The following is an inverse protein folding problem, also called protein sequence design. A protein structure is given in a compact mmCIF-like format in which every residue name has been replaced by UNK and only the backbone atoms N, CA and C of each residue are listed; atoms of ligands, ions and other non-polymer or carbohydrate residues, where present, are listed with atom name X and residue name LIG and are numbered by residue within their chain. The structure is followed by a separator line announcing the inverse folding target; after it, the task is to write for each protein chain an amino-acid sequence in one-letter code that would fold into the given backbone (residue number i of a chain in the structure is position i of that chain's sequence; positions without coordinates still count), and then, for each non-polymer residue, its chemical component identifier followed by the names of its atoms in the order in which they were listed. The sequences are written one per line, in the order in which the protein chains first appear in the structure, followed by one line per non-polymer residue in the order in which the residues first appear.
data_IF_032981269830
#
_entry.id   IF_032981269830
#
_cell.length_a   1.000
_cell.length_b   1.000
_cell.length_c   1.000
_cell.angle_alpha   90.00
_cell.angle_beta   90.00
_cell.angle_gamma   90.00
#
_symmetry.space_group_name_H-M   'P 1'
#
loop_
_entity.id
_entity.type
_entity.pdbx_description
1 polymer ?
#
# COMPACT_ATOMS: atom_id res chain seq x y z
N UNK A 1 27.94 13.73 26.62
CA UNK A 1 27.46 13.49 25.47
C UNK A 1 26.24 14.50 24.58
N UNK A 2 26.35 15.59 24.16
CA UNK A 2 25.91 16.53 22.96
C UNK A 2 24.98 15.34 22.35
N UNK A 3 23.94 15.64 22.65
CA UNK A 3 22.46 14.79 21.60
C UNK A 3 23.02 15.90 20.11
N UNK A 4 23.20 14.75 19.26
CA UNK A 4 22.65 15.82 17.59
C UNK A 4 21.42 16.02 17.77
N UNK A 5 20.85 17.02 17.52
CA UNK A 5 19.85 17.42 17.48
C UNK A 5 18.90 16.56 16.10
N UNK A 6 17.53 15.78 17.06
CA UNK A 6 17.14 14.35 15.82
C UNK A 6 16.72 15.34 14.64
N UNK A 7 17.39 15.20 13.40
CA UNK A 7 17.35 15.97 11.80
C UNK A 7 16.22 15.45 11.37
N UNK A 8 14.74 15.26 12.15
CA UNK A 8 13.72 14.64 11.81
C UNK A 8 12.84 15.08 12.84
N UNK A 9 13.27 16.07 13.74
CA UNK A 9 12.25 16.59 14.83
C UNK A 9 11.23 17.51 14.14
N UNK A 10 11.01 18.30 12.85
CA UNK A 10 10.01 18.42 12.00
C UNK A 10 8.49 17.36 11.92
N UNK A 11 9.11 16.25 11.33
CA UNK A 11 8.51 15.46 11.23
C UNK A 11 8.00 14.85 12.23
N UNK A 12 8.67 14.79 13.48
CA UNK A 12 7.78 14.31 14.66
C UNK A 12 6.77 15.04 15.22
N UNK A 13 7.24 16.50 15.24
CA UNK A 13 6.27 17.70 16.09
C UNK A 13 4.79 17.29 15.20
N UNK A 14 5.28 17.49 13.30
CA UNK A 14 3.77 17.83 12.63
C UNK A 14 3.21 16.13 12.79
N UNK A 15 3.79 14.72 12.75
CA UNK A 15 2.60 13.72 13.11
C UNK A 15 2.38 14.21 14.74
N UNK A 16 2.92 14.26 15.68
CA UNK A 16 2.37 14.58 16.97
C UNK A 16 1.03 15.43 17.38
N UNK A 17 1.25 16.60 16.39
CA UNK A 17 0.47 17.45 16.40
C UNK A 17 -0.75 17.23 15.60
N UNK A 18 -1.00 16.17 14.28
CA UNK A 18 -2.20 15.50 13.60
C UNK A 18 -2.73 14.72 14.84
N UNK A 19 -1.63 13.62 15.74
CA UNK A 19 -2.16 12.69 16.26
C UNK A 19 -2.89 13.26 17.89
N UNK A 20 -2.37 14.52 18.17
CA UNK A 20 -3.20 15.00 19.85
C UNK A 20 -4.53 14.98 19.20
N UNK A 21 -4.93 15.06 17.85
CA UNK A 21 -6.55 15.24 17.58
C UNK A 21 -7.35 14.18 17.43
N UNK A 22 -6.58 13.07 17.81
CA UNK A 22 -7.20 12.03 17.68
C UNK A 22 -6.40 11.06 19.20
N UNK A 23 -7.47 11.11 20.27
CA UNK A 23 -7.32 10.52 21.48
C UNK A 23 -6.78 8.80 21.72
N UNK A 24 -6.40 8.64 22.51
CA UNK A 24 -6.45 7.11 22.50
C UNK A 24 -7.84 6.14 22.83
N UNK A 25 -9.16 7.20 22.86
CA UNK A 25 -10.25 6.65 23.05
C UNK A 25 -10.70 6.61 21.99
N UNK A 26 -10.84 7.63 21.17
CA UNK A 26 -10.91 7.66 19.42
C UNK A 26 -10.71 5.96 18.77
N UNK A 27 -8.93 5.65 19.08
CA UNK A 27 -8.68 4.44 18.83
C UNK A 27 -9.27 3.26 19.03
N UNK A 28 -9.13 3.10 20.42
CA UNK A 28 -10.20 1.95 21.28
C UNK A 28 -11.58 1.79 20.29
N UNK A 29 -12.01 2.80 19.73
CA UNK A 29 -13.74 2.43 19.67
C UNK A 29 -13.64 2.22 18.21
N UNK A 30 -12.38 2.91 17.43
CA UNK A 30 -12.27 1.80 15.82
C UNK A 30 -12.48 0.87 16.23
N UNK A 31 -10.70 -0.08 16.83
CA UNK A 31 -10.70 -1.48 17.05
C UNK A 31 -11.86 -2.65 17.94
N UNK A 32 -12.60 -1.56 18.77
CA UNK A 32 -14.13 -2.68 19.55
C UNK A 32 -14.81 -2.79 18.12
N UNK A 33 -15.43 -1.19 17.38
CA UNK A 33 -15.63 -1.84 16.04
C UNK A 33 -15.24 -2.14 15.30
N UNK A 34 -14.50 -3.19 15.19
CA UNK A 34 -13.64 -3.61 13.65
C UNK A 34 -13.42 -2.73 12.68
N UNK A 35 -13.40 -1.69 12.99
CA UNK A 35 -13.62 -0.53 11.59
C UNK A 35 -12.18 0.09 11.43
N UNK A 36 -12.49 0.59 9.98
CA UNK A 36 -11.10 1.13 9.67
C UNK A 36 -11.44 2.43 9.69
N UNK A 37 -9.96 3.32 10.54
CA UNK A 37 -9.90 4.41 10.96
C UNK A 37 -10.16 6.01 10.01
N UNK A 38 -11.31 5.78 9.19
CA UNK A 38 -11.63 6.99 8.19
C UNK A 38 -10.88 8.31 8.41
N UNK A 39 -11.52 9.09 9.07
CA UNK A 39 -11.06 10.12 9.68
C UNK A 39 -9.70 10.45 9.72
N UNK A 40 -8.84 9.38 10.53
CA UNK A 40 -7.08 9.65 10.85
C UNK A 40 -6.82 9.35 9.61
N UNK A 41 -7.60 8.47 8.48
CA UNK A 41 -6.60 8.18 7.55
C UNK A 41 -6.67 9.83 6.78
N UNK A 42 -7.80 10.30 6.37
CA UNK A 42 -8.20 11.53 5.58
C UNK A 42 -7.20 12.70 6.62
N UNK A 43 -7.20 12.46 7.91
CA UNK A 43 -6.26 13.81 7.96
C UNK A 43 -4.54 13.74 7.94
N UNK A 44 -4.41 12.28 7.80
CA UNK A 44 -3.15 11.77 7.32
C UNK A 44 -3.11 12.52 5.72
N UNK A 45 -3.28 12.39 4.99
CA UNK A 45 -4.03 12.41 3.99
C UNK A 45 -3.71 13.86 3.52
N UNK A 46 -4.65 14.47 3.69
CA UNK A 46 -4.85 15.95 3.67
C UNK A 46 -3.39 16.98 4.26
N UNK A 47 -2.51 16.29 5.14
CA UNK A 47 -1.73 16.70 5.80
C UNK A 47 -0.31 16.12 4.60
N UNK A 48 -0.73 15.56 4.02
CA UNK A 48 0.29 15.10 3.19
C UNK A 48 1.23 13.63 3.12
N UNK A 49 1.12 13.02 4.30
CA UNK A 49 2.15 12.06 5.28
C UNK A 49 1.63 10.95 4.63
N UNK A 50 0.37 10.53 3.98
CA UNK A 50 0.06 9.32 3.25
C UNK A 50 1.10 8.94 1.51
N UNK A 51 1.20 10.34 1.56
CA UNK A 51 2.09 10.61 -0.08
C UNK A 51 3.74 10.58 0.10
N UNK A 52 4.33 10.60 1.53
CA UNK A 52 5.46 10.91 1.83
C UNK A 52 6.39 10.62 0.85
N UNK A 53 6.20 9.28 0.65
CA UNK A 53 7.58 8.77 -0.12
C UNK A 53 6.98 8.94 -1.81
N UNK A 54 6.02 9.50 -2.41
CA UNK A 54 5.87 10.19 -3.99
C UNK A 54 6.92 11.16 -4.28
N UNK A 55 7.43 11.02 -5.06
CA UNK A 55 8.17 12.26 -5.60
C UNK A 55 7.40 13.71 -5.46
N UNK A 56 8.38 14.77 -5.35
CA UNK A 56 7.26 16.17 -5.50
C UNK A 56 6.51 16.68 -6.89
N UNK A 57 7.16 16.05 -7.98
CA UNK A 57 6.92 16.01 -9.41
C UNK A 57 5.26 15.33 -9.48
N UNK A 58 4.93 14.28 -8.60
CA UNK A 58 3.96 13.42 -8.71
C UNK A 58 3.04 14.03 -7.62
N UNK A 59 3.21 15.51 -7.01
CA UNK A 59 2.02 15.79 -5.72
C UNK A 59 2.72 14.96 -4.07
N UNK A 60 3.93 14.43 -4.01
CA UNK A 60 4.13 14.17 -3.10
C UNK A 60 4.91 14.72 -2.40
N UNK A 61 5.52 14.35 -1.03
CA UNK A 61 6.96 14.90 -0.71
C UNK A 61 8.62 14.27 -0.54
N UNK A 62 9.00 14.15 -1.92
CA UNK A 62 9.94 12.92 -2.14
C UNK A 62 10.92 12.42 -0.73
N UNK A 63 10.39 12.55 0.44
CA UNK A 63 10.82 11.93 1.36
C UNK A 63 11.56 10.46 1.23
N UNK A 64 12.48 10.00 1.76
CA UNK A 64 12.94 8.97 1.96
C UNK A 64 12.60 7.80 2.92
N UNK A 65 12.64 6.37 3.19
CA UNK A 65 12.17 5.21 3.77
C UNK A 65 12.77 5.76 5.33
N UNK A 66 13.64 6.41 5.66
CA UNK A 66 13.59 6.92 7.32
C UNK A 66 12.80 7.65 8.05
N UNK A 67 12.27 8.91 7.01
CA UNK A 67 11.59 9.93 7.43
C UNK A 67 9.95 9.06 7.41
N UNK A 68 9.77 8.48 6.49
CA UNK A 68 8.37 6.92 6.21
C UNK A 68 8.85 6.53 7.88
N UNK A 69 9.44 5.94 7.92
CA UNK A 69 9.78 4.85 9.54
C UNK A 69 9.32 5.92 10.38
N UNK A 70 9.89 7.20 11.01
CA UNK A 70 9.76 8.51 11.76
C UNK A 70 8.50 8.68 11.85
N UNK A 71 7.85 9.19 10.54
CA UNK A 71 5.94 9.29 10.92
C UNK A 71 5.62 7.81 11.47
N UNK A 72 5.60 6.57 10.81
CA UNK A 72 4.81 5.33 11.03
C UNK A 72 5.50 4.99 13.02
N UNK A 73 6.62 5.34 13.01
CA UNK A 73 6.70 5.25 14.68
C UNK A 73 6.14 6.25 15.59
N UNK A 74 5.99 7.48 15.34
CA UNK A 74 5.03 8.36 15.76
C UNK A 74 3.75 8.19 16.09
N UNK A 75 3.17 8.05 15.15
CA UNK A 75 1.22 7.32 14.59
C UNK A 75 1.70 6.31 15.86
N UNK A 76 2.37 5.10 16.06
CA UNK A 76 2.40 3.87 16.61
C UNK A 76 2.51 4.28 18.61
N UNK A 77 3.45 5.13 18.55
CA UNK A 77 3.83 5.78 19.77
C UNK A 77 2.56 7.00 20.43
N UNK A 78 1.92 7.41 19.65
CA UNK A 78 0.50 8.28 19.88
C UNK A 78 -0.42 6.68 19.84
N UNK A 79 -0.55 6.03 20.20
CA UNK A 79 -1.70 5.16 20.20
C UNK A 79 -2.35 4.55 18.78
N UNK A 80 -2.19 5.03 17.65
CA UNK A 80 -2.81 5.24 16.15
C UNK A 80 -2.06 3.86 15.71
N UNK A 81 -3.12 3.11 15.02
CA UNK A 81 -2.34 2.11 14.11
C UNK A 81 -1.76 2.49 12.31
N UNK A 82 -0.65 2.94 12.65
CA UNK A 82 0.28 3.23 11.36
C UNK A 82 -0.39 1.81 10.24
N UNK A 83 -0.85 1.08 10.32
CA UNK A 83 -1.18 -0.27 9.38
C UNK A 83 -1.49 0.49 7.53
N UNK A 84 -2.51 1.30 7.96
CA UNK A 84 -3.28 2.52 6.45
C UNK A 84 -1.77 3.37 5.74
N UNK A 85 -0.81 3.76 6.52
CA UNK A 85 0.16 4.80 6.45
C UNK A 85 0.88 3.89 5.34
N UNK A 86 1.87 2.38 6.35
CA UNK A 86 2.59 1.67 6.02
C UNK A 86 2.10 1.25 4.55
N UNK A 87 0.96 0.16 4.71
CA UNK A 87 0.15 -0.70 3.69
C UNK A 87 0.29 0.44 2.01
N UNK A 88 0.16 1.71 2.41
CA UNK A 88 0.22 2.70 1.32
C UNK A 88 1.10 2.90 0.86
N UNK A 89 2.78 3.31 2.10
CA UNK A 89 3.97 3.56 1.35
C UNK A 89 4.13 2.53 0.95
N UNK A 90 4.33 1.53 0.81
CA UNK A 90 5.37 -0.14 0.10
C UNK A 90 4.27 -0.19 -1.21
N UNK A 91 3.51 -0.20 -1.08
CA UNK A 91 2.76 -0.62 -2.41
C UNK A 91 2.84 0.67 -3.50
N UNK A 92 2.29 2.64 -3.02
CA UNK A 92 2.89 3.14 -4.07
C UNK A 92 4.47 3.09 -4.39
N UNK A 93 5.47 2.49 -3.45
CA UNK A 93 7.19 2.60 -3.80
C UNK A 93 7.15 1.58 -5.05
N UNK A 94 5.94 0.43 -4.90
CA UNK A 94 6.62 -0.57 -6.41
C UNK A 94 5.99 0.45 -7.10
N UNK A 95 4.78 1.36 -7.53
CA UNK A 95 4.41 1.70 -8.62
C UNK A 95 5.73 3.07 -9.15
N UNK A 96 5.97 3.83 -8.05
CA UNK A 96 7.21 4.66 -8.30
C UNK A 96 8.39 4.02 -8.72
N UNK A 97 9.01 2.81 -8.22
CA UNK A 97 9.93 2.00 -8.66
C UNK A 97 9.72 1.43 -10.36
N UNK A 98 8.56 0.86 -10.61
CA UNK A 98 8.78 0.26 -11.48
C UNK A 98 7.49 0.19 -12.30
N UNK A 99 6.77 1.20 -12.04
CA UNK A 99 5.67 1.58 -12.81
C UNK A 99 6.20 2.26 -14.38
N UNK A 100 5.58 2.55 -15.35
CA UNK A 100 5.71 3.04 -16.69
C UNK A 100 5.59 4.27 -16.12
N UNK A 101 6.44 5.75 -16.81
CA UNK A 101 5.96 6.71 -17.41
C UNK A 101 4.57 7.03 -17.15
N UNK A 102 3.79 6.61 -18.41
CA UNK A 102 2.16 6.30 -17.95
C UNK A 102 1.41 5.92 -16.87
N UNK A 103 2.09 4.87 -16.30
CA UNK A 103 1.24 4.65 -14.96
C UNK A 103 1.67 5.49 -13.91
N UNK A 104 2.89 6.16 -13.45
CA UNK A 104 3.00 7.33 -12.58
C UNK A 104 1.94 8.13 -12.80
N UNK A 105 2.22 8.66 -13.98
CA UNK A 105 1.43 9.97 -14.19
C UNK A 105 -0.06 10.02 -13.92
N UNK A 106 -0.29 9.11 -14.27
CA UNK A 106 -1.81 8.54 -14.41
C UNK A 106 -2.34 8.52 -12.63
N UNK A 107 -1.72 7.25 -11.90
CA UNK A 107 -2.10 6.96 -10.70
C UNK A 107 -1.81 7.36 -9.06
N UNK A 108 0.06 8.31 -9.21
CA UNK A 108 0.81 9.02 -8.46
C UNK A 108 -0.24 10.05 -7.91
N UNK A 109 -0.63 11.31 -8.43
CA UNK A 109 -0.77 12.47 -8.20
C UNK A 109 -2.83 11.82 -7.41
N UNK A 110 -3.07 11.14 -7.82
CA UNK A 110 -4.29 10.80 -7.23
C UNK A 110 -4.11 9.84 -6.22
N UNK A 111 -3.18 8.78 -6.07
CA UNK A 111 -2.85 8.50 -4.03
C UNK A 111 -2.17 9.89 -3.45
N UNK A 112 -1.31 10.78 -4.11
CA UNK A 112 -1.20 11.69 -3.27
C UNK A 112 -2.10 12.68 -2.79
N UNK A 113 -2.92 13.30 -3.70
CA UNK A 113 -4.10 13.43 -2.80
C UNK A 113 -5.18 12.63 -2.35
N UNK A 114 -5.16 11.50 -2.14
CA UNK A 114 -6.26 10.76 -1.55
C UNK A 114 -7.60 10.53 -2.54
N UNK A 115 -7.64 10.49 -3.81
CA UNK A 115 -8.82 10.33 -4.69
C UNK A 115 -8.26 8.53 -5.18
N UNK A 116 -7.09 8.28 -4.69
CA UNK A 116 -7.42 6.45 -4.93
C UNK A 116 -6.51 6.48 -3.63
N UNK A 117 -7.05 4.68 -3.03
CA UNK A 117 -6.00 4.26 -1.86
C UNK A 117 -5.57 3.40 -2.39
N UNK A 118 -4.12 3.05 -2.41
CA UNK A 118 -3.36 1.84 -2.78
C UNK A 118 -2.59 1.53 -1.71
N UNK A 119 -3.82 0.78 -0.85
CA UNK A 119 -3.16 -0.23 0.45
C UNK A 119 -3.55 -1.90 0.54
N UNK A 120 -3.40 -2.14 -0.52
CA UNK A 120 -3.58 -3.60 -0.24
C UNK A 120 -2.62 -4.36 -1.58
N UNK A 121 -1.56 -5.47 -1.07
CA UNK A 121 -1.24 -6.51 -1.81
C UNK A 121 -1.49 -8.16 -1.91
N UNK A 122 -1.75 -8.26 -2.97
CA UNK A 122 -2.12 -9.58 -3.13
C UNK A 122 -1.51 -10.86 -3.56
N UNK A 123 -0.57 -11.42 -2.80
CA UNK A 123 0.57 -12.25 -2.81
C UNK A 123 -0.07 -13.34 -2.26
N UNK A 124 -0.17 -13.83 -0.86
CA UNK A 124 -0.19 -14.91 -0.09
C UNK A 124 -1.46 -15.41 -0.44
N UNK A 125 -1.43 -17.18 -0.53
CA UNK A 125 -2.42 -17.62 -1.48
C UNK A 125 -2.63 -19.03 0.17
N UNK A 126 -4.10 -19.79 0.05
CA UNK A 126 -4.20 -20.93 0.69
C UNK A 126 -3.40 -21.71 1.08
N UNK A 127 -2.55 -22.26 0.02
CA UNK A 127 -1.36 -23.16 -0.12
C UNK A 127 0.23 -22.31 0.18
N UNK A 128 0.34 -20.99 0.27
CA UNK A 128 1.50 -20.55 -0.27
C UNK A 128 2.18 -18.82 0.47
N UNK A 129 2.18 -19.01 1.70
CA UNK A 129 2.69 -18.24 2.48
C UNK A 129 4.27 -17.68 1.84
N UNK A 130 4.90 -18.17 2.76
CA UNK A 130 6.31 -17.78 3.44
C UNK A 130 7.36 -18.44 1.89
N UNK A 131 6.95 -18.78 1.17
CA UNK A 131 7.30 -19.12 -0.20
C UNK A 131 6.53 -18.68 -1.59
N UNK A 132 6.78 -17.56 -1.39
CA UNK A 132 6.15 -16.95 -2.73
C UNK A 132 6.06 -17.26 -4.16
N UNK A 133 7.35 -18.21 -3.96
CA UNK A 133 7.96 -18.49 -5.86
C UNK A 133 6.64 -19.92 -5.92
N UNK A 134 6.11 -20.40 -4.62
CA UNK A 134 4.91 -21.48 -5.41
C UNK A 134 3.97 -21.49 -5.84
N UNK A 135 3.34 -19.65 -5.61
CA UNK A 135 2.16 -19.47 -6.03
C UNK A 135 1.14 -19.93 -6.76
N UNK A 136 0.10 -19.88 -7.35
CA UNK A 136 -0.57 -20.75 -8.78
C UNK A 136 -1.60 -19.92 -9.23
N UNK A 137 -2.01 -18.59 -8.29
CA UNK A 137 -2.65 -17.46 -9.42
C UNK A 137 -2.08 -17.33 -10.64
N UNK A 138 -2.82 -17.12 -11.73
CA UNK A 138 -2.20 -17.49 -12.77
C UNK A 138 -2.54 -15.82 -13.37
N UNK A 139 -2.05 -15.44 -14.95
CA UNK A 139 -2.27 -14.24 -15.57
C UNK A 139 -1.95 -14.43 -16.72
N UNK A 140 -2.88 -15.46 -17.40
CA UNK A 140 -2.79 -15.68 -18.93
C UNK A 140 -2.94 -14.47 -19.92
N UNK A 141 -2.18 -13.70 -21.30
CA UNK A 141 -2.68 -12.97 -21.75
C UNK A 141 -3.41 -13.60 -22.79
N UNK A 142 -4.43 -12.97 -22.96
CA UNK A 142 -5.44 -12.99 -24.18
C UNK A 142 -5.75 -11.54 -25.15
N UNK A 143 -4.67 -11.51 -26.39
CA UNK A 143 -4.82 -10.31 -26.69
C UNK A 143 -4.25 -9.28 -26.19
N UNK A 144 -5.31 -8.52 -25.96
CA UNK A 144 -4.71 -6.86 -24.83
C UNK A 144 -4.95 -7.29 -23.48
N UNK A 145 -5.43 -8.55 -23.02
CA UNK A 145 -6.04 -8.49 -21.61
C UNK A 145 -4.84 -9.58 -21.45
N UNK A 146 -5.25 -9.52 -19.76
CA UNK A 146 -4.86 -10.74 -19.19
C UNK A 146 -6.11 -11.47 -18.42
N UNK A 147 -6.26 -12.47 -18.46
CA UNK A 147 -7.23 -13.42 -17.73
C UNK A 147 -6.38 -13.80 -16.43
N UNK A 148 -7.04 -13.55 -15.15
CA UNK A 148 -6.38 -13.76 -14.16
C UNK A 148 -7.14 -14.79 -13.72
N UNK A 149 -7.13 -15.96 -12.83
CA UNK A 149 -7.24 -17.00 -12.20
C UNK A 149 -6.48 -17.41 -11.06
N UNK A 150 -7.05 -17.39 -10.07
CA UNK A 150 -6.26 -17.79 -8.35
C UNK A 150 -7.12 -17.28 -7.14
N UNK A 151 -6.90 -17.43 -6.03
CA UNK A 151 -7.29 -16.87 -5.20
C UNK A 151 -5.99 -16.53 -4.00
N UNK A 152 -6.48 -15.02 -3.35
CA UNK A 152 -5.54 -14.86 -2.39
C UNK A 152 -6.28 -14.23 -1.21
N UNK A 153 -5.48 -14.38 0.09
CA UNK A 153 -6.07 -14.66 1.60
C UNK A 153 -5.12 -13.63 2.44
N UNK A 154 -5.34 -12.95 3.29
CA UNK A 154 -5.36 -12.66 4.33
C UNK A 154 -4.66 -11.05 3.79
N UNK A 155 -5.27 -10.62 2.67
CA UNK A 155 -4.85 -9.06 2.09
C UNK A 155 -5.54 -8.00 3.07
N UNK A 156 -4.83 -8.07 3.76
CA UNK A 156 -4.94 -6.60 4.51
C UNK A 156 -6.09 -5.50 3.62
N UNK A 157 -6.66 -4.55 4.15
CA UNK A 157 -7.48 -3.43 3.45
C UNK A 157 -8.03 -3.73 1.89
N UNK A 158 -7.79 -4.43 1.95
CA UNK A 158 -8.38 -4.83 0.31
C UNK A 158 -10.06 -4.12 0.37
N UNK A 159 -10.84 -4.16 0.80
CA UNK A 159 -11.96 -3.30 1.25
C UNK A 159 -12.11 -2.18 0.99
N UNK A 160 -10.70 -1.48 1.57
CA UNK A 160 -10.55 0.41 1.87
C UNK A 160 -9.69 0.70 0.66
N UNK A 161 -9.19 -0.04 -0.18
CA UNK A 161 -8.08 0.44 -1.34
C UNK A 161 -9.48 0.18 -2.65
N UNK A 162 -8.84 1.10 -3.26
CA UNK A 162 -9.22 1.13 -4.72
C UNK A 162 -8.50 0.54 -6.14
N UNK A 163 -7.30 0.63 -5.65
CA UNK A 163 -6.00 -0.26 -6.45
C UNK A 163 -4.88 -1.23 -5.42
N UNK A 164 -4.90 -2.30 -6.10
CA UNK A 164 -4.49 -3.81 -5.42
C UNK A 164 -2.86 -4.04 -6.62
N UNK A 165 -1.67 -3.54 -5.36
CA UNK A 165 -0.77 -4.85 -5.99
C UNK A 165 -1.06 -6.18 -5.75
N UNK A 166 -1.10 -7.55 -7.26
CA UNK A 166 -1.32 -8.45 -7.36
C UNK A 166 0.13 -8.71 -7.67
N UNK A 167 0.30 -10.06 -7.36
CA UNK A 167 1.62 -10.91 -7.91
C UNK A 167 0.75 -12.41 -8.15
N UNK A 168 1.06 -12.19 -9.43
CA UNK A 168 0.67 -13.38 -10.28
C UNK A 168 2.02 -13.82 -11.26
N UNK A 169 1.73 -15.26 -11.86
CA UNK A 169 2.43 -16.24 -12.42
C UNK A 169 1.97 -15.84 -14.01
N UNK A 170 2.91 -15.16 -14.51
CA UNK A 170 2.65 -15.53 -16.45
C UNK A 170 3.09 -16.30 -17.38
N UNK A 171 4.08 -17.12 -16.46
CA UNK A 171 4.88 -18.48 -17.36
C UNK A 171 4.52 -19.32 -16.22
N UNK A 172 4.14 -20.40 -16.42
CA UNK A 172 4.37 -21.60 -15.40
C UNK A 172 5.11 -22.20 -15.28
N UNK A 173 5.01 -23.07 -13.56
CA UNK A 173 6.27 -23.17 -13.09
C UNK A 173 7.16 -24.10 -13.73
N UNK A 174 6.17 -25.38 -14.56
CA UNK A 174 7.15 -26.28 -15.03
C UNK A 174 7.95 -25.41 -16.26
N UNK A 175 7.88 -24.08 -16.59
CA UNK A 175 8.28 -24.01 -18.12
C UNK A 175 9.84 -22.84 -17.42
N UNK A 176 9.83 -22.82 -16.25
CA UNK A 176 11.07 -21.67 -15.90
C UNK A 176 11.88 -22.70 -15.31
N UNK A 177 13.75 -21.76 -14.97
CA UNK A 177 14.87 -22.27 -14.90
C UNK A 177 14.80 -22.24 -13.14
N UNK A 178 14.54 -20.71 -12.74
CA UNK A 178 14.07 -20.52 -11.34
C UNK A 178 12.81 -20.26 -10.58
N UNK A 179 12.23 -20.75 -9.64
CA UNK A 179 10.95 -20.96 -9.46
C UNK A 179 10.73 -19.34 -9.11
N UNK A 180 11.34 -18.30 -9.05
CA UNK A 180 11.07 -16.88 -9.15
C UNK A 180 11.33 -16.36 -10.19
N UNK A 181 11.35 -16.70 -11.59
CA UNK A 181 11.04 -16.70 -12.65
C UNK A 181 9.56 -16.95 -13.03
N UNK A 182 9.19 -16.37 -14.11
CA UNK A 182 7.61 -16.01 -14.66
C UNK A 182 6.50 -15.69 -14.02
N UNK A 183 7.15 -14.87 -12.57
CA UNK A 183 6.31 -14.09 -11.94
C UNK A 183 6.24 -12.65 -12.28
N UNK A 184 4.97 -12.47 -12.20
CA UNK A 184 4.40 -10.60 -12.12
C UNK A 184 3.96 -9.74 -11.70
N UNK A 185 3.75 -8.49 -11.53
CA UNK A 185 3.24 -7.56 -10.60
C UNK A 185 1.91 -6.97 -11.28
N UNK A 186 1.02 -6.80 -11.38
CA UNK A 186 -0.01 -6.05 -11.48
C UNK A 186 -0.97 -4.98 -10.67
N UNK A 187 -0.69 -4.30 -11.04
CA UNK A 187 -2.18 -3.25 -11.05
C UNK A 187 -3.51 -3.30 -11.23
N UNK A 188 -4.03 -3.45 -10.07
CA UNK A 188 -5.56 -3.56 -10.48
C UNK A 188 -6.40 -2.80 -9.79
N UNK A 189 -7.37 -2.42 -10.48
CA UNK A 189 -8.52 -1.40 -10.08
C UNK A 189 -9.36 -2.36 -9.50
N UNK A 190 -9.67 -2.71 -8.27
CA UNK A 190 -10.74 -3.35 -7.54
C UNK A 190 -12.07 -3.29 -7.63
N UNK A 191 -12.21 -2.17 -8.01
CA UNK A 191 -13.94 -1.82 -8.61
C UNK A 191 -14.22 -2.37 -9.96
N UNK A 192 -13.33 -1.95 -10.57
CA UNK A 192 -13.75 -2.81 -12.25
C UNK A 192 -13.11 -4.02 -12.20
N UNK A 193 -12.41 -4.83 -11.09
CA UNK A 193 -12.26 -6.05 -11.31
C UNK A 193 -13.46 -6.79 -10.48
N UNK A 194 -13.77 -6.42 -9.47
CA UNK A 194 -15.25 -6.87 -8.79
C UNK A 194 -16.70 -6.79 -9.82
N UNK A 195 -16.74 -5.67 -10.65
CA UNK A 195 -17.43 -5.64 -11.67
C UNK A 195 -17.34 -7.06 -13.12
N UNK A 196 -16.07 -7.38 -12.86
CA UNK A 196 -15.62 -8.39 -13.98
C UNK A 196 -15.50 -9.80 -13.27
N UNK A 197 -16.26 -10.07 -12.03
CA UNK A 197 -15.98 -11.20 -11.46
C UNK A 197 -15.10 -11.61 -10.13
N UNK A 198 -14.15 -10.69 -9.69
CA UNK A 198 -13.24 -10.46 -8.61
C UNK A 198 -14.60 -10.73 -7.41
N UNK A 199 -14.21 -12.05 -6.97
CA UNK A 199 -15.21 -12.27 -5.00
C UNK A 199 -13.97 -11.32 -4.13
N UNK A 200 -14.29 -11.25 -3.37
CA UNK A 200 -14.41 -10.66 -2.21
C UNK A 200 -14.13 -11.52 -1.13
#
# INVERSE_FOLDING_TARGET
MTSQPDSYQDIRDGIRALCAQFPAEYHRKIDEARAYPEEFVDALTREGWMAALIPEDYGGSGLGLTEASVIMEEINRAGGNSGACHGQMYNMNTLVRHGSEEQRLKYLPKIASGELRLQSMGVTEPTTGTDTTRIKTTAVKKGDRYVVNGQKVWISRVQHSDLMILLARTTPLADVQKKSEGLSIFLVDIRQAMKSGMEG
#
